data_IF_957730790404
#
_entry.id   IF_957730790404
#
_cell.length_a   1.000
_cell.length_b   1.000
_cell.length_c   1.000
_cell.angle_alpha   90.00
_cell.angle_beta   90.00
_cell.angle_gamma   90.00
#
_symmetry.space_group_name_H-M   'P 1'
#
loop_
_entity.id
_entity.type
_entity.pdbx_description
1 polymer ?
#
# COMPACT_ATOMS: atom_id res chain seq x y z
N UNK A 1 -3.18 29.01 34.28
CA UNK A 1 -3.51 28.24 33.07
C UNK A 1 -2.40 28.45 31.85
N UNK A 2 -1.70 26.94 32.15
CA UNK A 2 -2.92 25.64 31.73
C UNK A 2 -2.00 24.66 32.34
N UNK A 3 -2.06 24.36 33.31
CA UNK A 3 -1.68 23.00 33.81
C UNK A 3 -2.65 21.77 34.17
N UNK A 4 -3.58 21.96 33.53
CA UNK A 4 -4.96 21.21 33.57
C UNK A 4 -4.92 20.51 31.73
N UNK A 5 -4.04 20.90 31.01
CA UNK A 5 -4.33 20.31 29.98
C UNK A 5 -3.48 19.39 29.34
N UNK A 6 -2.19 19.63 30.48
CA UNK A 6 -1.17 18.22 30.22
C UNK A 6 -1.43 17.01 31.46
N UNK A 7 -2.40 17.15 31.95
CA UNK A 7 -3.47 16.14 33.03
C UNK A 7 -4.22 15.24 31.93
N UNK A 8 -5.19 15.88 31.44
CA UNK A 8 -5.88 15.56 30.08
C UNK A 8 -5.71 14.68 29.21
N UNK A 9 -4.22 15.15 28.78
CA UNK A 9 -3.44 14.10 27.41
C UNK A 9 -3.17 13.29 27.73
N UNK A 10 -2.51 12.71 29.55
CA UNK A 10 -2.21 11.28 30.17
C UNK A 10 -3.50 10.53 30.42
N UNK A 11 -4.97 11.24 30.81
CA UNK A 11 -6.12 10.28 30.83
C UNK A 11 -7.03 10.22 30.32
N UNK A 12 -6.70 10.54 28.96
CA UNK A 12 -7.71 10.63 28.00
C UNK A 12 -6.80 9.88 26.63
N UNK A 13 -8.09 8.58 26.30
CA UNK A 13 -7.67 7.86 25.12
C UNK A 13 -6.23 6.60 25.33
N UNK A 14 -6.40 5.53 25.84
CA UNK A 14 -6.63 4.26 24.68
C UNK A 14 -7.49 3.79 24.31
N UNK A 15 -8.43 4.57 23.30
CA UNK A 15 -8.91 4.24 22.14
C UNK A 15 -8.54 4.75 20.86
N UNK A 16 -7.98 4.31 19.63
CA UNK A 16 -8.52 3.62 18.30
C UNK A 16 -8.46 5.65 17.95
N UNK A 17 -7.55 5.41 16.76
CA UNK A 17 -7.63 6.64 15.39
C UNK A 17 -7.46 7.66 15.76
N UNK A 18 -6.41 8.49 15.16
CA UNK A 18 -6.41 9.94 14.52
C UNK A 18 -5.68 10.75 15.26
N UNK A 19 -4.66 10.58 15.19
CA UNK A 19 -3.22 11.86 15.17
C UNK A 19 -2.37 11.32 14.81
N UNK A 20 -1.35 10.71 13.57
CA UNK A 20 -0.14 10.75 13.16
C UNK A 20 -0.13 10.33 11.89
N UNK A 21 -1.23 10.34 11.27
CA UNK A 21 -1.41 9.58 9.47
C UNK A 21 -1.45 11.05 8.74
N UNK A 22 -0.70 12.09 8.97
CA UNK A 22 -1.02 13.60 8.30
C UNK A 22 0.39 13.64 7.57
N UNK A 23 1.63 12.76 7.52
CA UNK A 23 3.06 12.72 7.16
C UNK A 23 3.30 12.28 6.06
N UNK A 24 2.74 11.17 5.21
CA UNK A 24 3.08 10.34 4.70
C UNK A 24 2.00 10.15 3.63
N UNK A 25 0.85 10.77 3.39
CA UNK A 25 -0.05 10.76 2.73
C UNK A 25 -0.19 11.36 1.52
N UNK A 26 0.28 12.54 1.35
CA UNK A 26 0.89 13.87 0.56
C UNK A 26 1.66 13.59 -0.46
N UNK A 27 2.91 12.42 -0.55
CA UNK A 27 3.86 11.94 -1.73
C UNK A 27 3.42 10.97 -2.52
N UNK A 28 1.94 10.24 -2.27
CA UNK A 28 1.53 9.15 -3.23
C UNK A 28 0.44 9.42 -3.65
N UNK A 29 -0.30 10.81 -3.69
CA UNK A 29 -1.35 11.33 -4.80
C UNK A 29 -1.07 11.67 -6.11
N UNK A 30 0.37 11.34 -6.37
CA UNK A 30 0.85 11.51 -7.69
C UNK A 30 1.68 10.12 -8.25
N UNK A 31 1.05 8.83 -8.01
CA UNK A 31 1.55 7.51 -8.45
C UNK A 31 1.67 7.06 -9.76
N UNK A 32 0.63 8.28 -10.37
CA UNK A 32 0.03 7.61 -11.65
C UNK A 32 -1.35 6.45 -12.02
N UNK A 33 -2.10 6.36 -10.72
CA UNK A 33 -3.05 5.54 -10.64
C UNK A 33 -4.26 6.53 -11.67
N UNK A 34 -5.45 5.46 -12.09
CA UNK A 34 -6.11 5.89 -12.89
C UNK A 34 -7.15 6.47 -12.44
N UNK A 35 -7.36 6.17 -11.24
CA UNK A 35 -8.56 6.68 -9.73
C UNK A 35 -8.61 7.34 -8.97
N UNK A 36 -8.85 8.79 -8.40
CA UNK A 36 -8.58 9.35 -7.44
C UNK A 36 -8.52 8.89 -5.93
N UNK A 37 -7.76 8.81 -5.27
CA UNK A 37 -7.60 7.69 -4.10
C UNK A 37 -7.47 6.64 -3.95
N UNK A 38 -6.62 6.41 -5.31
CA UNK A 38 -5.67 4.65 -5.46
C UNK A 38 -4.56 5.53 -5.38
N UNK A 39 -3.43 4.54 -5.15
CA UNK A 39 -2.30 4.72 -5.39
C UNK A 39 -1.59 2.94 -5.76
N UNK A 40 -0.85 3.76 -7.30
CA UNK A 40 -0.27 2.68 -7.66
C UNK A 40 1.30 2.36 -7.10
N UNK A 41 1.32 0.99 -7.39
CA UNK A 41 2.04 0.07 -6.42
C UNK A 41 3.26 -0.51 -7.56
N UNK A 42 4.38 -0.30 -8.08
CA UNK A 42 5.43 -1.39 -8.31
C UNK A 42 5.72 -2.39 -7.67
N UNK A 43 5.78 -3.55 -8.62
CA UNK A 43 6.07 -4.77 -8.08
C UNK A 43 7.42 -5.67 -8.83
N UNK A 44 8.69 -5.60 -8.13
CA UNK A 44 9.94 -6.36 -9.25
C UNK A 44 9.23 -7.58 -9.86
N UNK A 45 8.28 -8.14 -9.86
CA UNK A 45 8.26 -9.32 -10.78
C UNK A 45 6.61 -9.80 -11.53
N UNK A 46 6.55 -10.54 -12.13
CA UNK A 46 6.08 -10.65 -13.65
C UNK A 46 5.45 -11.92 -14.56
N UNK A 47 5.30 -12.00 -15.62
CA UNK A 47 5.30 -13.01 -16.30
C UNK A 47 6.45 -14.22 -16.16
N UNK A 48 7.61 -13.50 -16.91
CA UNK A 48 8.36 -14.63 -16.58
C UNK A 48 8.83 -15.54 -15.40
N UNK A 49 8.16 -15.06 -14.29
CA UNK A 49 8.79 -15.84 -12.97
C UNK A 49 7.39 -16.66 -12.47
N UNK A 50 6.53 -16.61 -13.57
CA UNK A 50 5.67 -17.49 -13.56
C UNK A 50 4.29 -17.25 -12.85
N UNK A 51 3.89 -16.01 -12.50
CA UNK A 51 3.46 -14.98 -11.98
C UNK A 51 2.08 -14.84 -12.60
N UNK A 52 0.51 -14.99 -12.28
CA UNK A 52 -0.51 -14.41 -12.53
C UNK A 52 -1.11 -13.51 -11.46
N UNK A 53 -2.19 -12.38 -12.30
CA UNK A 53 -2.99 -11.90 -11.50
C UNK A 53 -3.59 -12.47 -9.98
N UNK A 54 -3.85 -13.15 -9.84
CA UNK A 54 -4.57 -14.13 -9.07
C UNK A 54 -3.47 -14.75 -7.84
N UNK A 55 -1.94 -14.53 -7.93
CA UNK A 55 -0.81 -14.78 -7.29
C UNK A 55 -0.62 -13.19 -6.70
N UNK A 56 -0.54 -12.22 -7.47
CA UNK A 56 -0.75 -10.96 -6.96
C UNK A 56 -1.70 -10.31 -6.09
N UNK A 57 -3.13 -10.90 -6.43
CA UNK A 57 -4.07 -10.69 -5.34
C UNK A 57 -4.32 -11.17 -4.16
N UNK A 58 -3.41 -12.32 -4.10
CA UNK A 58 -3.85 -13.39 -2.79
C UNK A 58 -2.17 -13.21 -2.59
N UNK A 59 -1.34 -12.83 -2.76
CA UNK A 59 -0.35 -12.27 -2.02
C UNK A 59 -0.75 -10.68 -1.07
N UNK A 60 -1.74 -10.00 -1.88
CA UNK A 60 -1.71 -8.85 -0.82
C UNK A 60 -2.72 -9.12 -0.12
N UNK A 61 -3.77 -9.84 -0.45
CA UNK A 61 -5.02 -10.26 0.43
C UNK A 61 -4.36 -11.15 1.72
N UNK A 62 -3.52 -11.78 1.67
CA UNK A 62 -2.73 -12.87 2.88
C UNK A 62 -1.76 -12.10 3.52
N UNK A 63 -1.54 -10.65 3.04
CA UNK A 63 -0.45 -10.25 3.93
C UNK A 63 -1.00 -9.00 4.55
N UNK A 64 -2.15 -8.50 4.15
CA UNK A 64 -2.77 -7.33 4.28
C UNK A 64 -4.50 -7.46 4.75
N UNK A 65 -4.50 -6.45 5.05
CA UNK A 65 -5.92 -6.50 5.62
C UNK A 65 -7.29 -6.12 4.62
N UNK A 66 -6.62 -5.63 3.26
CA UNK A 66 -7.23 -4.94 2.18
C UNK A 66 -7.99 -6.23 1.06
N UNK A 67 -8.84 -6.58 1.30
CA UNK A 67 -10.00 -7.30 0.64
C UNK A 67 -9.38 -6.89 -0.94
N UNK A 68 -9.65 -8.55 -1.95
CA UNK A 68 -9.28 -8.21 -3.23
C UNK A 68 -9.96 -7.48 -3.96
N UNK A 69 -11.34 -7.33 -3.61
CA UNK A 69 -12.39 -6.68 -4.71
C UNK A 69 -12.41 -5.28 -4.35
N UNK A 70 -11.23 -4.69 -3.85
CA UNK A 70 -10.82 -3.24 -3.58
C UNK A 70 -9.55 -2.89 -4.21
N UNK A 71 -8.54 -4.02 -4.58
CA UNK A 71 -7.50 -4.05 -5.67
C UNK A 71 -8.26 -3.98 -6.94
N UNK A 72 -7.69 -2.33 -7.14
CA UNK A 72 -8.04 -1.99 -8.76
C UNK A 72 -7.12 -2.55 -10.17
N UNK A 73 -6.55 -1.47 -11.10
CA UNK A 73 -6.02 -2.52 -12.03
C UNK A 73 -4.67 -2.73 -11.58
N UNK A 74 -4.34 -3.96 -12.65
CA UNK A 74 -3.43 -4.60 -12.41
C UNK A 74 -2.56 -5.10 -13.55
N UNK A 75 -1.61 -4.19 -13.71
CA UNK A 75 -0.80 -4.11 -15.32
C UNK A 75 0.44 -5.36 -14.81
N UNK A 76 0.65 -6.38 -15.67
CA UNK A 76 1.22 -7.10 -15.54
C UNK A 76 2.31 -7.05 -17.06
N UNK A 77 3.75 -6.58 -16.38
CA UNK A 77 5.04 -7.42 -17.98
C UNK A 77 5.60 -8.41 -17.68
N UNK A 78 6.40 -8.61 -17.99
CA UNK A 78 7.30 -9.75 -18.45
C UNK A 78 8.38 -9.72 -17.21
N UNK A 79 8.68 -8.79 -16.62
CA UNK A 79 9.45 -8.56 -15.63
C UNK A 79 9.46 -7.72 -14.18
N UNK A 80 7.97 -7.25 -14.43
CA UNK A 80 7.45 -6.46 -13.00
C UNK A 80 5.79 -6.18 -13.51
N UNK A 81 4.91 -6.02 -12.38
CA UNK A 81 3.66 -5.49 -11.92
C UNK A 81 3.39 -4.12 -11.58
N UNK A 82 2.62 -3.74 -12.19
CA UNK A 82 1.64 -2.79 -11.17
C UNK A 82 0.67 -2.99 -10.70
N UNK A 83 0.03 -2.78 -9.28
CA UNK A 83 -0.96 -2.93 -8.93
C UNK A 83 -1.71 -1.64 -8.05
N UNK A 84 -3.01 -1.40 -8.42
CA UNK A 84 -3.68 -0.43 -8.17
C UNK A 84 -4.02 -0.40 -6.51
N UNK A 85 -4.31 0.06 -5.50
CA UNK A 85 -4.66 -0.08 -4.45
C UNK A 85 -4.82 1.24 -3.65
N UNK A 86 -6.52 0.95 -3.10
CA UNK A 86 -7.13 2.44 -2.04
C UNK A 86 -5.84 3.12 -1.15
N UNK A 87 -5.29 4.03 -1.23
CA UNK A 87 -4.40 5.16 -0.53
C UNK A 87 -4.20 4.79 0.57
N UNK A 88 -5.78 4.55 1.44
CA UNK A 88 -5.76 4.28 3.16
C UNK A 88 -5.02 2.94 3.42
N UNK A 89 -5.07 1.61 2.32
CA UNK A 89 -4.11 0.66 2.59
C UNK A 89 -2.65 0.41 2.10
N UNK A 90 -2.29 1.74 1.11
CA UNK A 90 -1.21 1.76 0.63
C UNK A 90 -0.05 1.33 1.22
N UNK A 91 0.26 2.20 2.57
CA UNK A 91 1.27 2.15 3.33
C UNK A 91 1.34 0.62 4.19
N UNK A 92 0.01 0.08 4.87
CA UNK A 92 0.00 -0.97 5.25
C UNK A 92 0.70 -2.07 3.70
N UNK A 93 0.53 -2.14 2.45
CA UNK A 93 0.98 -3.12 1.47
C UNK A 93 2.01 -2.91 1.65
N UNK A 94 2.89 -1.91 1.32
CA UNK A 94 3.90 -1.64 1.41
C UNK A 94 4.93 -1.95 2.43
N UNK A 95 4.43 -2.38 3.59
CA UNK A 95 5.48 -2.65 4.75
C UNK A 95 5.07 -3.74 5.06
N UNK A 96 3.96 -4.28 4.10
CA UNK A 96 3.79 -5.99 4.58
C UNK A 96 4.32 -6.81 3.65
N UNK A 97 4.47 -6.13 2.28
CA UNK A 97 4.92 -6.80 1.10
C UNK A 97 6.48 -6.41 1.13
N UNK A 98 7.22 -5.82 1.59
CA UNK A 98 8.72 -5.22 1.67
C UNK A 98 9.83 -6.50 1.51
N UNK A 99 9.36 -7.55 2.47
CA UNK A 99 10.25 -8.95 2.32
C UNK A 99 9.16 -10.01 1.80
N UNK A 100 8.60 -9.47 1.46
CA UNK A 100 7.74 -10.98 1.12
C UNK A 100 8.45 -11.72 -0.08
N UNK A 101 7.57 -13.08 -0.37
CA UNK A 101 8.07 -13.79 -0.98
C UNK A 101 6.74 -14.36 -2.04
N UNK A 102 6.17 -13.90 -3.51
CA UNK A 102 5.37 -14.40 -4.20
C UNK A 102 6.15 -15.64 -5.01
N UNK A 103 4.81 -17.20 -4.57
CA UNK A 103 5.82 -18.63 -5.16
C UNK A 103 7.55 -18.30 -4.65
N UNK A 104 7.51 -18.74 -3.86
CA UNK A 104 9.08 -18.53 -3.27
C UNK A 104 10.10 -17.69 -4.13
N UNK A 105 9.52 -16.59 -4.62
CA UNK A 105 10.36 -15.28 -5.65
C UNK A 105 10.40 -14.22 -4.50
N UNK A 106 11.55 -13.62 -4.14
CA UNK A 106 11.78 -12.61 -3.06
C UNK A 106 11.17 -11.34 -3.92
N UNK A 107 10.03 -10.52 -3.35
CA UNK A 107 9.74 -9.57 -4.48
C UNK A 107 10.50 -8.44 -3.79
N UNK A 108 10.31 -6.96 -4.64
CA UNK A 108 10.52 -5.90 -3.98
C UNK A 108 9.29 -4.93 -4.57
N UNK A 109 8.85 -3.80 -2.87
CA UNK A 109 7.33 -3.21 -3.52
C UNK A 109 7.68 -1.70 -3.33
N UNK A 110 7.53 -1.07 -4.08
CA UNK A 110 7.88 0.48 -4.14
C UNK A 110 6.27 1.16 -4.67
N UNK A 111 6.02 2.40 -4.28
CA UNK A 111 5.25 3.61 -4.79
C UNK A 111 5.43 3.83 -6.07
N UNK A 112 4.76 3.63 -7.47
CA UNK A 112 5.21 3.62 -8.59
C UNK A 112 5.39 5.23 -8.71
N UNK A 113 6.28 5.69 -9.72
CA UNK A 113 6.96 6.96 -9.97
C UNK A 113 5.96 7.54 -11.02
N UNK A 114 5.72 8.59 -11.25
CA UNK A 114 4.18 8.78 -12.14
C UNK A 114 5.29 9.28 -13.26
N UNK A 115 5.39 8.15 -13.80
CA UNK A 115 5.91 8.57 -15.37
C UNK A 115 5.54 9.91 -16.74
N UNK A 116 5.41 11.30 -15.54
CA UNK A 116 4.59 12.16 -16.63
C UNK A 116 4.84 12.03 -17.92
N UNK A 117 3.44 11.50 -18.64
CA UNK A 117 3.12 11.27 -19.84
C UNK A 117 3.38 12.14 -21.25
#
# INVERSE_FOLDING_TARGET
LDIASALLKLYSGDSSSEEQNEVDAEEMEDTGAAESGMVRLFINIGKKQNIGPGNIVGAITGETSLPGKLIGRIDMFDRYTFVEVPKEYAKEVLISLKDNRIKGNKINIEPANPKNR
#
